data_IF_310750433199
#
_entry.id   IF_310750433199
#
_cell.length_a   1.000
_cell.length_b   1.000
_cell.length_c   1.000
_cell.angle_alpha   90.00
_cell.angle_beta   90.00
_cell.angle_gamma   90.00
#
_symmetry.space_group_name_H-M   'P 1'
#
loop_
_entity.id
_entity.type
_entity.pdbx_description
1 polymer ?
#
# COMPACT_ATOMS: atom_id res chain seq x y z
N UNK A 1 -19.43 18.66 11.85
CA UNK A 1 -19.87 17.59 11.46
C UNK A 1 -19.79 16.94 10.50
N UNK A 2 -19.97 15.11 10.42
CA UNK A 2 -19.43 14.64 9.39
C UNK A 2 -20.54 13.69 8.79
N UNK A 3 -20.22 13.78 7.73
CA UNK A 3 -21.62 12.92 6.71
C UNK A 3 -21.45 11.74 6.32
N UNK A 4 -22.11 10.46 5.84
CA UNK A 4 -21.99 9.59 5.43
C UNK A 4 -23.02 8.76 4.68
N UNK A 5 -22.60 8.53 3.35
CA UNK A 5 -23.19 8.15 2.36
C UNK A 5 -23.27 6.34 2.97
N UNK A 6 -24.68 5.56 2.52
CA UNK A 6 -24.49 4.07 2.42
C UNK A 6 -23.80 3.49 1.34
N UNK A 7 -23.45 2.31 1.62
CA UNK A 7 -22.66 1.95 0.72
C UNK A 7 -23.41 0.93 -0.32
N UNK A 8 -24.48 0.83 0.20
CA UNK A 8 -25.03 -0.24 -0.53
C UNK A 8 -25.43 -0.19 -1.79
N UNK A 9 -24.95 -0.76 -3.11
CA UNK A 9 -25.22 -0.22 -4.58
C UNK A 9 -26.94 0.65 -4.55
N UNK A 10 -26.73 1.86 -5.11
CA UNK A 10 -27.75 2.22 -5.67
C UNK A 10 -28.69 2.65 -4.90
N UNK A 11 -28.12 2.80 -3.61
CA UNK A 11 -28.77 3.56 -2.00
C UNK A 11 -28.72 4.75 -2.24
N UNK A 12 -29.65 5.61 -1.91
CA UNK A 12 -29.57 7.18 -2.05
C UNK A 12 -29.37 7.01 -0.32
N UNK A 13 -29.54 6.54 0.44
CA UNK A 13 -29.52 6.64 2.22
C UNK A 13 -28.07 7.44 2.60
N UNK A 14 -28.48 8.47 3.62
CA UNK A 14 -27.11 9.12 4.26
C UNK A 14 -27.46 9.25 5.80
N UNK A 15 -26.59 9.99 6.70
CA UNK A 15 -26.95 10.00 7.78
C UNK A 15 -25.74 11.95 8.21
N UNK A 16 -25.63 12.25 8.83
CA UNK A 16 -24.59 13.19 9.84
C UNK A 16 -24.70 12.41 11.22
N UNK A 17 -23.39 12.17 11.75
CA UNK A 17 -22.82 11.13 12.48
C UNK A 17 -22.11 12.52 13.51
N UNK A 18 -21.07 11.89 14.89
CA UNK A 18 -20.45 12.02 15.97
C UNK A 18 -19.38 11.03 15.98
N UNK A 19 -18.18 11.69 16.43
CA UNK A 19 -17.36 10.21 16.44
C UNK A 19 -17.36 9.58 17.59
N UNK A 20 -18.53 8.60 18.22
CA UNK A 20 -19.15 7.95 18.96
C UNK A 20 -19.81 6.93 18.20
N UNK A 21 -20.77 7.21 16.91
CA UNK A 21 -20.91 6.26 16.33
C UNK A 21 -20.22 5.53 15.64
N UNK A 22 -20.18 4.41 15.86
CA UNK A 22 -19.58 3.31 14.89
C UNK A 22 -20.40 2.70 13.69
N UNK A 23 -21.97 2.63 13.96
CA UNK A 23 -22.74 1.66 13.10
C UNK A 23 -23.60 2.70 13.17
N UNK A 24 -24.54 2.54 11.01
CA UNK A 24 -24.68 2.88 10.58
C UNK A 24 -26.07 2.21 10.30
N UNK A 25 -27.46 2.56 10.66
CA UNK A 25 -28.34 1.53 10.20
C UNK A 25 -29.17 2.50 9.03
N UNK A 26 -29.03 1.79 8.09
CA UNK A 26 -29.55 2.86 6.41
C UNK A 26 -31.70 2.20 6.78
N UNK A 27 -32.10 3.73 6.62
CA UNK A 27 -33.28 3.96 6.38
C UNK A 27 -33.84 3.50 5.04
N UNK A 28 -33.29 3.42 4.06
CA UNK A 28 -33.76 2.95 2.38
C UNK A 28 -33.60 1.81 2.16
N UNK A 29 -32.40 1.17 2.79
CA UNK A 29 -32.18 -0.57 1.83
C UNK A 29 -31.74 -1.49 3.09
N UNK A 30 -31.94 -0.33 4.83
CA UNK A 30 -32.32 -1.60 6.01
C UNK A 30 -30.26 -2.36 5.84
N UNK A 31 -29.82 -1.98 5.62
CA UNK A 31 -28.23 -2.63 5.75
C UNK A 31 -27.73 -1.93 6.67
N UNK A 32 -26.83 -2.17 7.47
CA UNK A 32 -25.45 -1.71 8.58
C UNK A 32 -24.69 -1.72 7.97
N UNK A 33 -23.92 -0.22 8.10
CA UNK A 33 -22.77 0.16 7.96
C UNK A 33 -21.90 0.99 8.83
N UNK A 34 -20.91 0.09 8.28
CA UNK A 34 -19.69 0.63 9.44
C UNK A 34 -19.28 1.78 9.22
N UNK A 35 -19.11 3.18 10.24
CA UNK A 35 -18.85 4.45 9.95
C UNK A 35 -17.02 4.47 9.97
N UNK A 36 -16.28 3.35 10.94
CA UNK A 36 -14.84 3.27 10.69
C UNK A 36 -15.06 3.17 9.43
N UNK A 37 -15.30 2.01 9.45
CA UNK A 37 -14.32 1.07 8.10
C UNK A 37 -15.00 1.61 6.48
N UNK A 38 -15.93 2.71 6.84
CA UNK A 38 -16.21 3.23 6.03
C UNK A 38 -16.77 2.17 4.53
N UNK A 39 -17.50 1.17 4.95
CA UNK A 39 -18.26 -0.16 4.69
C UNK A 39 -19.33 -0.97 5.39
N UNK A 40 -19.68 -2.05 4.18
CA UNK A 40 -20.94 -2.71 4.89
C UNK A 40 -20.10 -4.27 4.93
N UNK A 41 -20.34 -4.75 6.32
CA UNK A 41 -19.88 -5.96 6.66
C UNK A 41 -20.47 -6.27 7.75
N UNK A 42 -21.84 -6.40 7.35
CA UNK A 42 -22.85 -7.23 8.55
C UNK A 42 -22.32 -9.05 8.93
N UNK A 43 -22.39 -9.10 10.50
CA UNK A 43 -22.06 -10.54 10.91
C UNK A 43 -20.15 -10.52 11.26
N UNK A 44 -19.46 -9.19 10.90
CA UNK A 44 -18.20 -9.63 11.16
C UNK A 44 -17.82 -7.73 11.80
N UNK A 45 -16.93 -8.11 13.12
CA UNK A 45 -16.55 -6.96 13.92
C UNK A 45 -15.19 -6.59 13.15
N UNK A 46 -14.77 -5.45 12.98
CA UNK A 46 -13.90 -4.40 11.87
C UNK A 46 -12.36 -5.17 11.75
N UNK A 47 -12.19 -5.56 13.15
CA UNK A 47 -11.04 -6.66 12.82
C UNK A 47 -11.28 -7.73 11.79
N UNK A 48 -12.25 -8.59 12.06
CA UNK A 48 -12.23 -9.69 11.15
C UNK A 48 -12.32 -9.03 9.32
N UNK A 49 -13.45 -8.24 9.27
CA UNK A 49 -13.58 -7.55 7.68
C UNK A 49 -11.92 -6.95 7.42
N UNK A 50 -11.40 -6.50 8.70
CA UNK A 50 -9.81 -6.23 7.73
C UNK A 50 -9.06 -7.42 7.60
N UNK A 51 -9.18 -8.78 7.92
CA UNK A 51 -8.28 -9.71 7.82
C UNK A 51 -8.74 -10.37 6.59
N UNK A 52 -10.50 -10.44 6.21
CA UNK A 52 -10.78 -10.77 5.54
C UNK A 52 -10.33 -9.74 3.88
N UNK A 53 -10.10 -8.86 3.99
CA UNK A 53 -9.79 -7.93 2.70
C UNK A 53 -8.30 -8.27 2.68
N UNK A 54 -7.54 -8.75 3.79
CA UNK A 54 -6.00 -8.88 3.42
C UNK A 54 -5.91 -10.02 2.60
N UNK A 55 -7.05 -11.35 3.36
CA UNK A 55 -7.07 -12.64 2.56
C UNK A 55 -7.17 -12.60 0.94
N UNK A 56 -8.12 -11.46 1.14
CA UNK A 56 -8.77 -11.58 -0.53
C UNK A 56 -7.36 -10.84 -1.08
N UNK A 57 -7.19 -9.75 -1.00
CA UNK A 57 -6.24 -9.13 -1.84
C UNK A 57 -5.12 -10.01 -2.32
N UNK A 58 -4.51 -11.18 -1.67
CA UNK A 58 -3.61 -12.58 -1.93
C UNK A 58 -4.10 -13.32 -3.53
N UNK A 59 -5.49 -13.54 -3.59
CA UNK A 59 -6.50 -14.22 -4.50
C UNK A 59 -6.68 -13.44 -5.62
N UNK A 60 -6.49 -12.35 -5.87
CA UNK A 60 -6.54 -11.85 -6.88
C UNK A 60 -5.88 -11.48 -8.27
N UNK A 61 -6.02 -12.30 -9.15
CA UNK A 61 -5.57 -12.60 -10.55
C UNK A 61 -4.32 -11.53 -11.20
N UNK A 62 -4.39 -10.07 -10.85
CA UNK A 62 -3.65 -8.77 -11.42
C UNK A 62 -2.30 -9.05 -10.75
N UNK A 63 -1.99 -9.66 -9.79
CA UNK A 63 -0.82 -9.33 -8.63
C UNK A 63 -0.06 -10.18 -9.30
N UNK A 64 -0.17 -11.61 -10.53
CA UNK A 64 0.57 -12.09 -11.00
C UNK A 64 1.24 -11.64 -12.45
N UNK A 65 0.23 -10.45 -12.91
CA UNK A 65 0.88 -9.95 -14.30
C UNK A 65 1.38 -8.94 -13.81
N UNK A 66 1.40 -8.12 -12.40
CA UNK A 66 2.27 -7.04 -11.65
C UNK A 66 3.42 -7.58 -11.58
N UNK A 67 3.61 -8.78 -10.53
CA UNK A 67 5.14 -9.38 -10.75
C UNK A 67 5.68 -9.77 -11.67
N UNK A 68 5.23 -10.42 -12.23
CA UNK A 68 6.11 -10.83 -14.04
C UNK A 68 6.68 -9.28 -14.67
N UNK A 69 6.06 -8.16 -14.98
CA UNK A 69 6.20 -7.10 -15.30
C UNK A 69 6.95 -6.26 -14.74
N UNK A 70 6.83 -6.30 -13.39
CA UNK A 70 8.08 -5.89 -11.99
C UNK A 70 9.38 -6.62 -12.64
N UNK A 71 9.13 -8.05 -12.48
CA UNK A 71 10.44 -8.81 -12.49
C UNK A 71 11.34 -8.26 -14.12
N UNK A 72 10.26 -8.06 -15.02
CA UNK A 72 10.67 -7.74 -16.48
C UNK A 72 11.63 -6.41 -16.43
N UNK A 73 11.06 -5.40 -15.83
CA UNK A 73 11.76 -4.04 -15.58
C UNK A 73 13.46 -4.25 -15.14
N UNK A 74 12.77 -5.09 -14.22
CA UNK A 74 14.43 -5.83 -12.99
C UNK A 74 15.40 -6.17 -14.50
N UNK A 75 14.81 -6.76 -15.34
CA UNK A 75 16.00 -7.44 -15.96
C UNK A 75 16.14 -6.55 -17.31
N UNK A 76 15.09 -5.47 -17.67
CA UNK A 76 15.23 -4.92 -18.40
C UNK A 76 16.51 -3.64 -18.27
N UNK A 77 16.63 -3.49 -16.71
CA UNK A 77 17.64 -2.23 -16.11
C UNK A 77 17.11 -1.66 -15.60
N UNK A 78 15.85 -1.08 -15.80
CA UNK A 78 14.77 -0.50 -15.48
C UNK A 78 14.18 -0.17 -14.58
N UNK A 79 14.42 -1.30 -13.35
CA UNK A 79 14.12 -1.52 -11.69
C UNK A 79 15.09 -1.95 -11.21
N UNK A 80 14.97 -2.20 -10.06
CA UNK A 80 15.98 -2.53 -8.80
C UNK A 80 15.33 -2.89 -7.51
N UNK A 81 15.87 -3.80 -6.90
CA UNK A 81 15.52 -4.49 -5.56
C UNK A 81 16.30 -3.64 -4.69
N UNK A 82 15.94 -3.22 -3.47
CA UNK A 82 16.19 -2.15 -2.17
C UNK A 82 17.09 -3.89 -1.65
N UNK A 83 18.96 -4.01 -1.52
CA UNK A 83 19.16 -4.17 -0.80
C UNK A 83 18.86 -4.68 0.93
N UNK A 84 18.15 -3.53 1.33
CA UNK A 84 17.53 -3.89 2.83
C UNK A 84 16.08 -4.47 2.74
N UNK A 85 15.43 -4.30 2.05
CA UNK A 85 13.91 -4.56 2.16
C UNK A 85 13.60 -5.20 1.34
N UNK A 86 14.18 -5.00 0.21
CA UNK A 86 13.29 -6.15 -1.43
C UNK A 86 12.33 -5.10 -2.34
N UNK A 87 11.95 -3.88 -1.73
CA UNK A 87 11.17 -2.97 -2.74
C UNK A 87 11.79 -2.68 -3.71
N UNK A 88 11.21 -2.64 -4.87
CA UNK A 88 11.27 -2.88 -5.92
C UNK A 88 11.08 -0.85 -6.11
N UNK A 89 12.39 -0.85 -6.58
CA UNK A 89 13.15 1.02 -7.12
C UNK A 89 13.12 0.92 -8.91
N UNK A 90 12.48 2.50 -9.04
CA UNK A 90 12.32 2.59 -10.36
C UNK A 90 13.93 3.28 -10.60
N UNK A 91 14.38 3.36 -11.73
CA UNK A 91 15.79 3.98 -12.60
C UNK A 91 15.13 5.39 -12.09
N UNK A 92 15.36 6.62 -11.96
CA UNK A 92 15.37 8.33 -12.23
C UNK A 92 16.42 8.27 -13.13
N UNK A 93 15.96 9.02 -14.37
CA UNK A 93 17.58 9.42 -15.17
C UNK A 93 18.04 9.92 -14.96
N UNK A 94 19.72 9.85 -14.93
CA UNK A 94 20.69 10.87 -15.04
C UNK A 94 21.17 10.48 -13.39
N UNK A 95 20.75 9.76 -12.53
CA UNK A 95 20.83 9.83 -11.19
C UNK A 95 21.58 8.75 -10.78
N UNK A 96 22.67 8.49 -10.08
CA UNK A 96 23.00 6.57 -9.88
C UNK A 96 22.65 6.46 -8.35
N UNK A 97 22.22 7.48 -7.61
CA UNK A 97 21.60 7.63 -5.97
C UNK A 97 20.47 7.61 -6.21
N UNK A 98 20.06 6.87 -5.04
CA UNK A 98 18.38 6.15 -4.89
C UNK A 98 18.25 6.48 -3.16
N UNK A 99 17.14 6.44 -2.58
CA UNK A 99 16.65 6.50 -1.48
C UNK A 99 15.74 5.49 -1.32
N UNK A 100 15.17 4.62 -0.94
CA UNK A 100 13.93 3.54 -0.51
C UNK A 100 13.16 4.31 0.28
N UNK A 101 12.31 4.51 -0.52
CA UNK A 101 11.29 5.04 0.21
C UNK A 101 10.41 4.19 1.20
N UNK A 102 10.41 3.47 1.88
CA UNK A 102 10.24 2.14 3.52
C UNK A 102 11.44 2.42 4.12
N UNK A 103 12.68 1.76 3.75
CA UNK A 103 13.85 1.79 4.77
C UNK A 103 14.76 2.62 5.02
N UNK A 104 14.38 4.01 3.97
CA UNK A 104 15.51 4.91 3.75
C UNK A 104 16.94 4.97 3.36
N UNK A 105 17.00 3.30 3.02
CA UNK A 105 18.61 3.19 2.74
C UNK A 105 18.86 4.06 1.35
N UNK A 106 20.20 4.78 1.75
CA UNK A 106 20.65 4.90 -0.05
C UNK A 106 21.79 3.98 -0.77
N UNK A 107 21.15 4.00 -1.82
CA UNK A 107 21.59 2.84 -2.46
C UNK A 107 22.40 3.47 -4.06
N UNK A 108 23.63 3.03 -4.74
CA UNK A 108 23.93 3.10 -5.59
C UNK A 108 23.23 1.71 -6.74
N UNK A 109 23.25 2.92 -7.96
CA UNK A 109 22.26 1.90 -9.09
C UNK A 109 23.20 1.37 -9.27
N UNK A 110 24.52 1.64 -9.72
CA UNK A 110 25.55 0.91 -10.62
C UNK A 110 26.10 -0.63 -9.66
N UNK A 111 26.28 -0.22 -8.01
CA UNK A 111 26.63 -1.60 -7.25
C UNK A 111 25.46 -2.66 -7.21
N UNK A 112 24.51 -1.30 -7.38
CA UNK A 112 22.78 -2.13 -6.48
C UNK A 112 22.98 -2.51 -5.23
N UNK A 113 23.48 -1.74 -4.67
CA UNK A 113 23.69 -1.91 -3.15
C UNK A 113 23.95 -0.54 -2.11
N UNK A 114 24.00 -0.41 -0.80
CA UNK A 114 24.33 0.50 -0.11
C UNK A 114 25.27 1.47 -0.98
N UNK A 115 24.93 2.69 -0.85
CA UNK A 115 25.40 3.81 -1.29
C UNK A 115 26.64 3.33 -0.41
N UNK A 116 26.58 4.06 0.68
CA UNK A 116 27.49 3.82 1.63
C UNK A 116 28.48 2.88 2.62
N UNK A 117 29.59 2.80 2.49
CA UNK A 117 29.92 1.51 3.60
C UNK A 117 29.26 1.67 4.84
N UNK A 118 30.10 0.55 5.65
CA UNK A 118 29.74 0.47 6.75
C UNK A 118 29.61 1.53 8.01
N UNK A 119 30.95 2.91 7.47
CA UNK A 119 30.85 3.31 9.04
C UNK A 119 29.89 4.74 8.26
N UNK A 120 29.08 4.49 7.28
CA UNK A 120 27.93 5.54 7.38
C UNK A 120 27.82 6.76 6.38
N UNK A 121 27.36 7.48 6.19
CA UNK A 121 27.33 8.34 5.07
C UNK A 121 28.85 9.32 4.83
N UNK A 122 29.04 8.94 3.70
CA UNK A 122 30.43 9.61 2.98
C UNK A 122 31.29 8.70 2.93
N UNK A 123 31.28 7.62 3.76
CA UNK A 123 31.80 6.42 3.35
C UNK A 123 31.83 5.58 2.01
N UNK A 124 32.89 5.96 1.16
CA UNK A 124 32.82 4.97 -0.26
C UNK A 124 33.54 4.28 -0.40
N UNK A 125 33.91 3.25 0.64
CA UNK A 125 34.56 1.75 0.52
C UNK A 125 33.21 0.72 0.01
N UNK A 126 32.21 1.03 -0.10
CA UNK A 126 31.40 0.11 -0.77
C UNK A 126 31.27 0.28 -2.61
N UNK A 127 31.76 1.10 -2.78
CA UNK A 127 32.13 0.75 -4.64
C UNK A 127 31.06 2.20 -5.29
N UNK A 128 30.56 3.40 -4.21
CA UNK A 128 29.69 4.45 -4.96
C UNK A 128 29.99 5.29 -3.47
#
# INVERSE_FOLDING_TARGET
EKSFHCKTLNCEGWCLFEENFNIYHCPVCSHYNCLNCNAIHEGLNCKQYQEKLKNQKELDSDSVKSLALLNKLIEDGKAMKCPKCDLILMKRWGCDWLKCSVCFTEICWITKGPRWGPAGQGDTSAGC
#
